data_IF_700421247868
#
_entry.id   IF_700421247868
#
_cell.length_a   1.000
_cell.length_b   1.000
_cell.length_c   1.000
_cell.angle_alpha   90.00
_cell.angle_beta   90.00
_cell.angle_gamma   90.00
#
_symmetry.space_group_name_H-M   'P 1'
#
loop_
_entity.id
_entity.type
_entity.pdbx_description
1 polymer ?
#
# COMPACT_ATOMS: atom_id res chain seq x y z
N UNK A 1 2.74 -7.40 -8.87
CA UNK A 1 2.76 -6.29 -8.65
C UNK A 1 3.62 -5.02 -9.25
N UNK A 2 3.14 -3.95 -9.09
CA UNK A 2 3.57 -2.95 -10.08
C UNK A 2 3.71 -1.69 -9.80
N UNK A 3 4.90 -1.15 -9.70
CA UNK A 3 5.19 0.07 -9.16
C UNK A 3 4.59 1.10 -10.15
N UNK A 4 3.79 1.88 -9.42
CA UNK A 4 3.41 3.39 -10.31
C UNK A 4 4.00 4.62 -10.07
N UNK A 5 4.07 5.26 -11.03
CA UNK A 5 4.57 6.79 -10.88
C UNK A 5 3.28 7.84 -10.05
N UNK A 6 3.72 8.89 -9.76
CA UNK A 6 2.92 9.75 -8.69
C UNK A 6 1.82 9.93 -9.72
N UNK A 7 1.77 9.91 -11.12
CA UNK A 7 1.02 10.39 -11.55
C UNK A 7 -0.16 9.58 -11.94
N UNK A 8 0.37 7.71 -12.26
CA UNK A 8 -0.60 6.72 -12.19
C UNK A 8 -0.88 6.58 -10.80
N UNK A 9 -0.52 6.68 -9.59
CA UNK A 9 -0.83 6.44 -8.54
C UNK A 9 -2.11 7.10 -7.92
N UNK A 10 -2.37 8.61 -9.22
CA UNK A 10 -3.82 9.62 -8.23
C UNK A 10 -4.49 9.12 -8.56
N UNK A 11 -4.78 8.07 -9.48
CA UNK A 11 -6.13 7.31 -9.68
C UNK A 11 -6.48 6.15 -8.67
N UNK A 12 -5.44 5.87 -7.61
CA UNK A 12 -5.97 5.14 -6.46
C UNK A 12 -5.97 5.91 -5.29
N UNK A 13 -4.91 6.82 -5.46
CA UNK A 13 -4.59 7.56 -4.09
C UNK A 13 -4.57 9.19 -4.36
N UNK A 14 -5.55 10.24 -3.30
CA UNK A 14 -5.19 11.55 -3.03
C UNK A 14 -4.12 11.71 -2.23
N UNK A 15 -3.08 12.44 -2.69
CA UNK A 15 -2.10 12.55 -1.63
C UNK A 15 -1.50 14.31 -1.99
N UNK A 16 -0.94 14.56 -1.12
CA UNK A 16 -0.19 15.43 -0.75
C UNK A 16 1.39 15.50 -0.88
N UNK A 17 2.11 14.22 -0.55
CA UNK A 17 3.36 14.44 -0.61
C UNK A 17 3.90 13.26 -1.77
N UNK A 18 5.12 13.03 -2.01
CA UNK A 18 5.62 12.22 -2.47
C UNK A 18 5.42 11.00 -2.03
N UNK A 19 5.45 10.14 -2.58
CA UNK A 19 6.24 8.46 -1.88
C UNK A 19 5.93 7.39 -3.22
N UNK A 20 6.75 5.90 -2.84
CA UNK A 20 6.73 5.25 -3.80
C UNK A 20 5.28 4.75 -3.97
N UNK A 21 4.93 4.41 -5.03
CA UNK A 21 3.52 3.38 -4.93
C UNK A 21 3.74 2.35 -5.18
N UNK A 22 2.97 1.44 -5.02
CA UNK A 22 3.12 -0.37 -5.22
C UNK A 22 1.76 -0.78 -5.54
N UNK A 23 1.41 -0.31 -6.99
CA UNK A 23 -0.36 -1.66 -6.69
C UNK A 23 0.40 -3.45 -6.41
N UNK A 24 -0.40 -3.95 -5.28
CA UNK A 24 -0.30 -5.30 -5.30
C UNK A 24 -1.51 -5.54 -5.79
N UNK A 25 -0.84 -6.88 -6.99
CA UNK A 25 -2.22 -7.70 -7.23
C UNK A 25 -2.30 -8.99 -6.02
N UNK A 26 -3.48 -9.52 -6.76
CA UNK A 26 -4.09 -10.81 -6.10
C UNK A 26 -2.95 -12.52 -5.64
N UNK A 27 -2.13 -12.36 -6.92
CA UNK A 27 -0.96 -13.30 -6.11
C UNK A 27 0.34 -13.06 -5.85
N UNK A 28 0.36 -12.03 -5.26
CA UNK A 28 1.66 -11.07 -4.40
C UNK A 28 1.27 -11.78 -3.51
N UNK A 29 2.51 -11.87 -2.54
CA UNK A 29 2.76 -12.26 -1.03
C UNK A 29 3.72 -11.44 -0.40
N UNK A 30 3.56 -11.43 0.79
CA UNK A 30 4.69 -11.11 1.72
C UNK A 30 5.92 -11.33 1.82
N UNK A 31 6.15 -12.34 1.19
CA UNK A 31 7.66 -12.11 0.43
C UNK A 31 8.04 -11.61 -0.55
N UNK A 32 7.26 -12.05 -1.41
CA UNK A 32 7.52 -11.26 -2.62
C UNK A 32 7.44 -9.75 -2.62
N UNK A 33 6.37 -8.92 -1.81
CA UNK A 33 6.93 -7.86 -1.58
C UNK A 33 7.97 -6.98 -0.64
N UNK A 34 8.45 -7.80 0.64
CA UNK A 34 9.71 -7.49 0.93
C UNK A 34 10.87 -7.58 0.02
N UNK A 35 11.24 -8.61 -1.06
CA UNK A 35 11.80 -9.03 -2.16
C UNK A 35 11.56 -7.77 -2.91
N UNK A 36 10.69 -6.97 -3.37
CA UNK A 36 10.70 -6.00 -4.17
C UNK A 36 10.78 -4.66 -3.52
N UNK A 37 10.67 -4.66 -2.64
CA UNK A 37 10.97 -3.32 -1.60
C UNK A 37 12.44 -3.11 -0.44
N UNK A 38 13.03 -4.52 -0.74
CA UNK A 38 13.78 -4.35 0.31
C UNK A 38 14.28 -4.49 1.67
N UNK A 39 12.47 -4.47 2.27
CA UNK A 39 12.33 -3.96 3.23
C UNK A 39 11.87 -5.06 4.12
N UNK A 40 12.20 -6.08 5.23
CA UNK A 40 11.52 -6.87 5.56
C UNK A 40 10.24 -6.40 6.51
N UNK A 41 8.87 -6.55 5.62
CA UNK A 41 7.57 -5.92 6.34
C UNK A 41 6.84 -6.25 7.05
N UNK A 42 7.03 -7.88 7.63
CA UNK A 42 6.70 -7.33 8.54
C UNK A 42 7.45 -7.23 10.02
N UNK A 43 8.16 -7.71 9.77
CA UNK A 43 9.64 -6.66 11.05
C UNK A 43 9.25 -5.33 11.08
N UNK A 44 9.62 -4.65 9.99
CA UNK A 44 9.04 -2.97 9.95
C UNK A 44 7.58 -2.63 10.20
N UNK A 45 7.00 -3.47 9.52
CA UNK A 45 4.99 -3.05 9.91
C UNK A 45 5.19 -2.69 11.31
N UNK A 46 5.43 -3.61 12.14
CA UNK A 46 5.60 -3.61 13.85
C UNK A 46 6.04 -2.45 14.50
N UNK A 47 7.22 -2.10 13.85
CA UNK A 47 8.23 -1.32 14.47
C UNK A 47 8.15 0.16 13.38
N UNK A 48 8.06 0.16 12.27
CA UNK A 48 8.12 1.40 11.43
C UNK A 48 7.26 1.43 11.04
N UNK A 49 5.93 1.29 10.61
CA UNK A 49 5.18 1.57 10.20
C UNK A 49 3.86 2.45 10.28
N UNK A 50 3.48 3.09 9.39
CA UNK A 50 2.96 4.55 10.19
C UNK A 50 1.43 4.24 9.39
N UNK A 51 0.58 4.39 10.00
CA UNK A 51 -1.15 4.86 9.75
C UNK A 51 -1.36 5.17 8.45
N UNK A 52 -1.84 5.32 7.81
CA UNK A 52 -2.60 6.18 6.55
C UNK A 52 -3.35 7.17 7.35
N UNK A 53 -2.75 8.22 7.22
CA UNK A 53 -3.20 9.66 7.36
C UNK A 53 -3.43 10.56 6.64
N UNK A 54 -4.04 11.61 6.99
CA UNK A 54 -4.73 12.87 6.05
C UNK A 54 -3.90 13.18 4.82
N UNK A 55 -2.41 12.88 5.05
CA UNK A 55 -1.61 12.92 3.54
C UNK A 55 -2.28 12.01 2.48
N UNK A 56 -3.02 11.14 2.88
CA UNK A 56 -2.96 9.76 1.85
C UNK A 56 -4.45 9.49 2.52
N UNK A 57 -5.32 9.53 1.12
CA UNK A 57 -6.50 8.60 1.04
C UNK A 57 -7.24 7.97 0.06
N UNK A 58 -7.87 7.03 -0.01
CA UNK A 58 -8.35 6.27 -1.05
C UNK A 58 -9.14 7.30 -2.24
N UNK A 59 -8.54 7.40 -3.64
CA UNK A 59 -9.25 8.24 -4.48
C UNK A 59 -10.76 7.87 -4.88
N UNK A 60 -11.51 8.57 -4.44
CA UNK A 60 -12.83 8.87 -4.40
C UNK A 60 -13.43 8.41 -5.61
N UNK A 61 -12.96 8.93 -6.97
CA UNK A 61 -13.26 8.87 -8.34
C UNK A 61 -12.99 6.86 -8.26
N UNK A 62 -11.97 6.27 -8.15
CA UNK A 62 -11.40 4.85 -7.79
C UNK A 62 -12.46 4.18 -7.22
N UNK A 63 -12.49 4.96 -5.99
CA UNK A 63 -12.92 3.71 -4.93
C UNK A 63 -14.53 3.72 -5.82
N UNK A 64 -15.18 4.31 -6.09
CA UNK A 64 -16.79 4.51 -6.71
C UNK A 64 -16.61 2.97 -7.65
N UNK A 65 -15.66 3.52 -8.69
CA UNK A 65 -15.59 2.83 -9.85
C UNK A 65 -15.14 1.19 -9.27
N UNK A 66 -14.21 1.42 -8.57
CA UNK A 66 -13.32 -0.36 -8.10
C UNK A 66 -13.43 -0.39 -6.74
N UNK A 67 -14.43 -0.50 -5.93
CA UNK A 67 -15.02 -0.53 -4.78
C UNK A 67 -14.21 -1.79 -4.31
N UNK A 68 -13.44 -2.59 -4.56
CA UNK A 68 -12.66 -3.57 -3.89
C UNK A 68 -10.99 -3.06 -3.60
N UNK A 69 -10.79 -1.72 -4.30
CA UNK A 69 -9.42 -1.35 -3.96
C UNK A 69 -9.77 -0.10 -2.84
N UNK A 70 -9.39 -0.57 -1.48
CA UNK A 70 -9.43 0.50 -0.40
C UNK A 70 -8.81 0.14 0.45
N UNK A 71 -7.66 -0.51 0.90
CA UNK A 71 -6.72 -0.91 1.58
C UNK A 71 -5.25 -0.26 1.27
N UNK A 72 -4.64 0.28 2.08
CA UNK A 72 -3.45 0.79 2.20
C UNK A 72 -2.70 0.98 3.23
N UNK A 73 -0.93 0.10 3.43
CA UNK A 73 -0.29 0.31 3.68
C UNK A 73 0.99 1.37 3.83
N UNK A 74 1.70 1.77 4.77
CA UNK A 74 2.20 2.59 4.83
C UNK A 74 3.65 2.23 5.21
N UNK A 75 4.78 2.10 4.63
CA UNK A 75 6.15 1.44 4.94
C UNK A 75 7.04 2.34 4.62
N UNK A 76 7.44 2.61 6.27
CA UNK A 76 9.10 3.31 5.66
C UNK A 76 10.44 2.82 5.73
N UNK A 77 10.78 3.11 4.87
CA UNK A 77 12.29 2.43 4.37
C UNK A 77 13.02 4.20 4.63
N UNK A 78 14.62 3.35 4.51
CA UNK A 78 15.40 4.40 5.25
C UNK A 78 15.16 6.35 5.25
N UNK A 79 15.00 6.17 3.38
CA UNK A 79 14.97 7.51 2.79
C UNK A 79 13.41 7.63 2.39
N UNK A 80 12.65 6.69 1.66
CA UNK A 80 11.40 7.09 1.60
C UNK A 80 10.18 6.28 2.12
N UNK A 81 8.87 6.98 1.99
CA UNK A 81 7.64 6.19 2.40
C UNK A 81 7.49 5.52 1.45
N UNK A 82 6.58 4.39 1.34
CA UNK A 82 6.47 3.43 0.28
C UNK A 82 4.70 3.35 0.95
N UNK A 83 3.59 3.80 -0.38
CA UNK A 83 2.23 3.46 -0.02
C UNK A 83 2.36 2.23 -0.92
N UNK A 84 1.63 0.81 -0.46
CA UNK A 84 1.38 -0.26 -1.00
C UNK A 84 -0.62 -0.34 -0.94
N UNK A 85 -0.68 -0.27 -2.30
CA UNK A 85 -1.93 -0.32 -2.82
C UNK A 85 -2.65 -1.66 -2.78
N UNK A 86 -3.54 -2.27 -2.03
CA UNK A 86 -3.75 -3.29 -1.82
C UNK A 86 -5.52 -4.00 -1.69
N UNK A 87 -5.22 -4.52 -2.76
CA UNK A 87 -7.42 -5.23 -3.04
C UNK A 87 -7.86 -5.72 -2.12
N UNK A 88 -9.08 -5.53 -2.03
CA UNK A 88 -9.75 -5.90 -0.44
C UNK A 88 -9.90 -7.64 -0.81
N UNK A 89 -10.18 -8.13 -1.81
CA UNK A 89 -10.37 -9.62 -2.08
C UNK A 89 -9.31 -9.86 -3.09
N UNK A 90 -8.92 -10.89 -3.02
CA UNK A 90 -8.50 -12.26 -3.59
C UNK A 90 -6.16 -11.95 -3.02
N UNK A 91 -5.97 -10.56 -2.18
CA UNK A 91 -5.12 -10.60 -1.72
C UNK A 91 -4.57 -11.85 -0.42
N UNK A 92 -3.00 -11.26 -0.35
CA UNK A 92 -3.19 -12.90 0.38
C UNK A 92 -3.46 -12.38 1.78
N UNK A 93 -3.85 -13.29 2.45
CA UNK A 93 -4.43 -13.28 4.14
C UNK A 93 -3.78 -12.32 5.39
N UNK A 94 -2.52 -13.02 5.39
CA UNK A 94 -1.10 -12.00 6.03
C UNK A 94 -1.44 -10.58 5.33
N UNK A 95 -1.41 -10.02 4.28
CA UNK A 95 -1.52 -8.79 4.08
C UNK A 95 -2.59 -8.01 4.50
N UNK A 96 -3.85 -8.59 4.42
CA UNK A 96 -4.49 -7.96 4.29
C UNK A 96 -4.88 -7.90 5.90
N UNK A 97 -4.43 -9.07 6.82
CA UNK A 97 -4.37 -8.61 8.23
C UNK A 97 -3.61 -7.83 8.51
N UNK A 98 -2.66 -7.41 8.19
CA UNK A 98 -1.40 -6.45 8.57
C UNK A 98 -1.97 -5.19 8.15
N UNK A 99 -3.04 -4.98 6.95
CA UNK A 99 -3.62 -3.75 7.00
C UNK A 99 -4.73 -3.49 7.78
N UNK A 100 -5.63 -3.89 8.44
CA UNK A 100 -6.71 -4.26 9.36
C UNK A 100 -6.02 -3.77 10.37
N UNK A 101 -4.94 -4.06 10.90
CA UNK A 101 -4.43 -3.91 12.18
C UNK A 101 -3.82 -2.25 12.00
N UNK A 102 -3.27 -2.14 11.11
CA UNK A 102 -2.66 -0.29 10.88
C UNK A 102 -4.10 0.53 10.36
N UNK A 103 -5.34 -0.15 10.33
CA UNK A 103 -6.09 0.59 10.17
C UNK A 103 -6.91 1.64 11.18
#
# INVERSE_FOLDING_TARGET
MQKLSNLQARKYVEFTVEAQFILVEAHDTVDDLEASTGCPIITSWFSDAVYPHEDFAPSFEFVEEHPTFYEMVFVLTDDNTTVLIVPKSGSDPLLLALCQEFS
#
